data_IF_630457642701
#
_entry.id   IF_630457642701
#
_cell.length_a   1.000
_cell.length_b   1.000
_cell.length_c   1.000
_cell.angle_alpha   90.00
_cell.angle_beta   90.00
_cell.angle_gamma   90.00
#
_symmetry.space_group_name_H-M   'P 1'
#
loop_
_entity.id
_entity.type
_entity.pdbx_description
1 polymer ?
#
# COMPACT_ATOMS: atom_id res chain seq x y z
N UNK A 1 0.03 2.25 12.70
CA UNK A 1 -1.53 2.29 11.75
C UNK A 1 -1.35 0.72 11.05
N UNK A 2 -0.36 0.11 10.24
CA UNK A 2 -0.39 -0.57 10.21
C UNK A 2 -1.38 -2.18 11.03
N UNK A 3 -0.66 -1.98 12.44
CA UNK A 3 -1.81 -2.92 13.36
C UNK A 3 -3.03 -2.48 13.86
N UNK A 4 -3.44 -1.23 13.16
CA UNK A 4 -4.57 -1.34 13.24
C UNK A 4 -5.80 -1.65 12.17
N UNK A 5 -5.11 -2.22 11.02
CA UNK A 5 -5.94 -2.38 9.63
C UNK A 5 -5.20 -3.99 9.60
N UNK A 6 -6.31 -4.68 9.96
CA UNK A 6 -6.21 -6.08 9.23
C UNK A 6 -5.71 -6.65 8.10
N UNK A 7 -4.96 -7.54 7.68
CA UNK A 7 -4.40 -7.69 6.30
C UNK A 7 -5.90 -8.02 5.50
N UNK A 8 -6.58 -8.38 6.57
CA UNK A 8 -8.07 -8.76 5.65
C UNK A 8 -9.18 -7.77 4.91
N UNK A 9 -8.59 -6.21 5.40
CA UNK A 9 -9.30 -5.38 5.01
C UNK A 9 -8.43 -4.19 3.78
N UNK A 10 -8.88 -3.87 2.36
CA UNK A 10 -8.25 -3.50 1.49
C UNK A 10 -9.05 -2.05 1.44
N UNK A 11 -8.10 -1.12 1.45
CA UNK A 11 -8.07 0.17 1.35
C UNK A 11 -6.87 1.20 1.61
N UNK A 12 -7.32 2.82 1.36
CA UNK A 12 -6.05 3.58 1.77
C UNK A 12 -6.52 4.28 2.77
N UNK A 13 -5.52 4.98 3.37
CA UNK A 13 -5.49 6.33 4.50
C UNK A 13 -4.60 6.84 4.64
N UNK A 14 -5.02 8.70 4.42
CA UNK A 14 -4.27 9.47 4.23
C UNK A 14 -4.73 10.59 5.16
N UNK A 15 -3.44 10.82 6.09
CA UNK A 15 -3.58 11.57 7.49
C UNK A 15 -2.97 13.35 7.01
N UNK A 16 -3.57 14.18 6.93
CA UNK A 16 -3.25 15.38 6.74
C UNK A 16 -3.18 16.73 7.50
N UNK A 17 -2.68 17.33 7.22
CA UNK A 17 -2.26 18.55 8.35
C UNK A 17 -3.65 19.94 7.62
N UNK A 18 -4.31 19.75 7.82
CA UNK A 18 -5.71 21.04 7.22
C UNK A 18 -5.00 22.16 7.11
N UNK A 19 -4.40 22.81 7.74
CA UNK A 19 -3.50 24.35 7.45
C UNK A 19 -2.45 24.41 6.74
N UNK A 20 -1.71 23.41 6.73
CA UNK A 20 -0.86 23.80 6.00
C UNK A 20 -0.71 22.37 4.94
N UNK A 21 -1.60 21.52 4.47
CA UNK A 21 -1.56 20.66 3.23
C UNK A 21 -0.51 19.45 4.01
N UNK A 22 0.41 19.46 4.79
CA UNK A 22 1.20 18.28 4.96
C UNK A 22 0.70 17.14 4.77
N UNK A 23 1.52 16.03 4.55
CA UNK A 23 1.18 14.27 4.63
C UNK A 23 1.45 13.95 5.70
N UNK A 24 0.88 13.32 6.48
CA UNK A 24 1.44 13.35 7.81
C UNK A 24 1.67 11.92 7.95
N UNK A 25 0.54 10.97 7.48
CA UNK A 25 0.62 9.71 6.92
C UNK A 25 0.00 9.32 5.68
N UNK A 26 0.59 8.37 5.29
CA UNK A 26 0.19 8.01 3.78
C UNK A 26 0.38 6.22 4.08
N UNK A 27 -0.53 5.55 3.74
CA UNK A 27 -0.87 3.92 4.58
C UNK A 27 -1.69 3.76 2.89
N UNK A 28 -1.45 2.12 2.21
CA UNK A 28 -2.43 1.31 1.22
C UNK A 28 -2.15 -0.07 2.14
N UNK A 29 -3.22 -0.76 2.04
CA UNK A 29 -3.45 -1.67 2.22
C UNK A 29 -4.51 -2.68 1.39
N UNK A 30 -3.81 -4.18 0.91
CA UNK A 30 -2.25 -4.67 1.62
C UNK A 30 -1.43 -4.29 1.30
N UNK A 31 0.00 -4.21 2.08
CA UNK A 31 1.24 -3.57 1.57
C UNK A 31 2.04 -4.98 1.15
N UNK A 32 3.21 -4.26 1.15
CA UNK A 32 4.60 -5.20 0.73
C UNK A 32 6.02 -5.55 1.61
N UNK A 33 6.50 -6.31 1.80
CA UNK A 33 7.77 -5.89 2.58
C UNK A 33 9.03 -5.11 1.32
N UNK A 34 9.20 -3.79 1.67
CA UNK A 34 10.10 -3.08 0.72
C UNK A 34 11.48 -3.57 0.47
N UNK A 35 11.54 -4.45 1.74
CA UNK A 35 13.42 -4.57 1.84
C UNK A 35 13.23 -6.11 0.89
N UNK A 36 12.31 -6.78 0.49
CA UNK A 36 12.41 -7.91 -0.54
C UNK A 36 12.67 -7.69 -2.42
N UNK A 37 13.10 -6.15 -2.49
CA UNK A 37 13.48 -5.71 -3.48
C UNK A 37 14.79 -4.80 -2.97
N UNK A 38 15.32 -5.39 -2.42
CA UNK A 38 16.90 -4.53 -2.20
C UNK A 38 17.87 -5.81 -2.49
N UNK A 39 18.74 -4.90 -3.20
CA UNK A 39 19.05 -6.12 -4.19
C UNK A 39 18.64 -6.65 -5.28
N UNK A 40 17.93 -6.98 -5.85
CA UNK A 40 17.43 -7.59 -6.77
C UNK A 40 15.88 -8.58 -6.06
N UNK A 41 15.01 -8.45 -6.92
CA UNK A 41 13.67 -8.83 -6.19
C UNK A 41 13.62 -10.67 -7.00
N UNK A 42 13.86 -11.80 -6.24
CA UNK A 42 13.42 -12.84 -6.34
C UNK A 42 12.30 -12.88 -7.47
N UNK A 43 13.04 -14.09 -8.74
CA UNK A 43 11.59 -13.95 -9.87
C UNK A 43 10.17 -14.68 -9.44
N UNK A 44 10.16 -15.70 -8.30
CA UNK A 44 9.18 -16.06 -7.86
C UNK A 44 7.80 -15.33 -6.77
N UNK A 45 9.12 -14.35 -5.93
CA UNK A 45 8.66 -13.00 -5.02
C UNK A 45 7.86 -12.20 -5.91
N UNK A 46 8.68 -11.44 -7.15
CA UNK A 46 7.64 -10.76 -8.03
C UNK A 46 6.39 -11.46 -8.89
N UNK A 47 6.57 -12.43 -9.33
CA UNK A 47 5.45 -13.37 -10.01
C UNK A 47 4.49 -13.46 -8.56
N UNK A 48 4.62 -13.76 -7.48
CA UNK A 48 3.53 -13.95 -6.60
C UNK A 48 2.77 -12.11 -6.23
N UNK A 49 4.19 -11.34 -6.09
CA UNK A 49 3.47 -9.89 -5.64
C UNK A 49 2.41 -9.37 -6.75
N UNK A 50 2.85 -9.46 -8.16
CA UNK A 50 1.70 -9.25 -9.42
C UNK A 50 0.65 -9.88 -9.56
N UNK A 51 0.60 -11.59 -9.17
CA UNK A 51 -0.49 -12.70 -9.54
C UNK A 51 -1.35 -12.29 -8.05
N UNK A 52 -0.83 -11.84 -7.33
CA UNK A 52 -1.83 -11.58 -5.75
C UNK A 52 -3.36 -10.84 -6.47
N UNK A 53 -4.41 -11.20 -6.44
CA UNK A 53 -5.83 -10.83 -6.43
C UNK A 53 -5.99 -9.34 -5.83
N UNK A 54 -5.20 -9.41 -4.68
CA UNK A 54 -5.62 -8.40 -3.68
C UNK A 54 -4.68 -7.11 -3.96
N UNK A 55 -3.79 -7.48 -5.49
CA UNK A 55 -2.40 -6.10 -5.79
C UNK A 55 -2.20 -5.61 -4.73
N UNK A 56 -1.02 -5.76 -4.12
CA UNK A 56 -0.62 -5.13 -3.24
C UNK A 56 0.72 -4.08 -3.77
N UNK A 57 0.93 -4.44 -5.02
CA UNK A 57 2.00 -3.52 -5.20
C UNK A 57 1.22 -1.96 -5.71
N UNK A 58 -0.12 -1.76 -5.79
CA UNK A 58 -0.75 -0.52 -6.11
C UNK A 58 -0.98 0.23 -4.87
N UNK A 59 -0.79 1.10 -5.16
CA UNK A 59 -0.59 2.04 -3.91
C UNK A 59 -2.17 2.63 -4.37
N UNK A 60 -2.91 2.45 -2.90
CA UNK A 60 -4.42 3.05 -3.38
C UNK A 60 -4.77 3.84 -2.85
N UNK A 61 -3.81 4.77 -1.64
CA UNK A 61 -4.23 6.51 -1.36
C UNK A 61 -3.91 7.11 -2.47
N UNK A 62 -3.02 6.88 -3.76
CA UNK A 62 -2.72 7.64 -4.79
C UNK A 62 -3.29 7.22 -5.86
N UNK A 63 -3.23 6.00 -6.12
CA UNK A 63 -3.71 5.59 -7.83
C UNK A 63 -5.13 4.49 -7.42
N UNK A 64 -5.74 4.65 -6.07
CA UNK A 64 -6.94 4.28 -5.80
C UNK A 64 -7.76 5.19 -6.66
N UNK A 65 -8.60 4.80 -7.93
CA UNK A 65 -10.14 5.28 -8.49
C UNK A 65 -11.44 4.78 -7.62
N UNK A 66 -12.30 5.45 -6.98
CA UNK A 66 -13.08 4.92 -5.91
C UNK A 66 -14.45 5.86 -6.13
N UNK A 67 -15.46 5.36 -6.55
CA UNK A 67 -17.14 6.09 -6.85
C UNK A 67 -16.76 7.56 -5.31
N UNK A 68 -16.98 8.21 -5.10
CA UNK A 68 -16.73 9.24 -4.72
C UNK A 68 -18.06 9.95 -3.53
#
# INVERSE_FOLDING_TARGET
IARIFPDSMRGAVVAVEPGTGHVLALYSNPSFDPNLFVGGVAPDVWKRLNEDPAKPLLNRATNGTYPP
#
